data_IF_984632660535
#
_entry.id   IF_984632660535
#
_cell.length_a   1.000
_cell.length_b   1.000
_cell.length_c   1.000
_cell.angle_alpha   90.00
_cell.angle_beta   90.00
_cell.angle_gamma   90.00
#
_symmetry.space_group_name_H-M   'P 1'
#
loop_
_entity.id
_entity.type
_entity.pdbx_description
1 polymer ?
#
# COMPACT_ATOMS: atom_id res chain seq x y z
N UNK A 1 15.76 -21.31 -10.67
CA UNK A 1 15.54 -20.19 -9.14
C UNK A 1 14.29 -19.74 -9.46
N UNK A 2 13.77 -19.04 -8.28
CA UNK A 2 12.69 -18.72 -8.16
C UNK A 2 12.89 -17.20 -7.10
N UNK A 3 12.93 -15.97 -7.41
CA UNK A 3 12.72 -14.82 -7.12
C UNK A 3 11.66 -14.16 -6.78
N UNK A 4 11.63 -13.39 -5.50
CA UNK A 4 10.14 -12.73 -5.66
C UNK A 4 10.41 -11.32 -5.32
N UNK A 5 9.95 -10.38 -6.27
CA UNK A 5 10.62 -8.98 -5.86
C UNK A 5 9.96 -8.10 -5.96
N UNK A 6 9.70 -6.84 -4.49
CA UNK A 6 9.37 -5.65 -4.53
C UNK A 6 8.94 -5.04 -5.79
N UNK A 7 8.45 -4.06 -6.31
CA UNK A 7 8.73 -3.22 -6.88
C UNK A 7 8.83 -1.97 -6.37
N UNK A 8 8.75 -1.65 -4.85
CA UNK A 8 9.13 -0.21 -4.57
C UNK A 8 10.18 -0.21 -4.23
N UNK A 9 11.32 -1.17 -4.16
CA UNK A 9 12.52 -1.31 -3.06
C UNK A 9 13.26 -2.07 -4.12
N UNK A 10 12.51 -3.02 -4.97
CA UNK A 10 14.25 -4.19 -5.40
C UNK A 10 14.36 -5.44 -4.28
N UNK A 11 13.53 -5.32 -3.11
CA UNK A 11 14.63 -6.11 -1.93
C UNK A 11 13.46 -7.35 -2.33
N UNK A 12 14.26 -8.25 -1.79
CA UNK A 12 12.82 -9.49 -1.54
C UNK A 12 11.68 -9.68 -0.61
N UNK A 13 10.25 -9.96 -1.17
CA UNK A 13 9.39 -10.23 -0.47
C UNK A 13 9.18 -11.40 0.15
N UNK A 14 9.84 -12.43 -0.33
CA UNK A 14 10.11 -13.77 0.07
C UNK A 14 11.09 -14.29 -0.03
N UNK A 15 12.24 -15.22 0.91
CA UNK A 15 13.41 -15.98 0.39
C UNK A 15 13.88 -16.25 -0.69
N UNK A 16 14.37 -16.11 -1.63
CA UNK A 16 14.93 -16.56 -2.97
C UNK A 16 15.17 -17.97 -2.66
N UNK A 17 14.60 -19.22 -3.39
CA UNK A 17 14.25 -20.92 -3.81
C UNK A 17 14.97 -20.80 -5.02
N UNK A 18 16.20 -22.08 -4.44
CA UNK A 18 17.02 -22.81 -5.74
C UNK A 18 16.84 -24.14 -5.22
N UNK A 19 16.42 -24.78 -6.67
CA UNK A 19 16.49 -26.35 -6.70
C UNK A 19 17.12 -26.50 -7.93
N UNK A 20 17.89 -27.86 -7.71
CA UNK A 20 18.69 -28.16 -8.64
C UNK A 20 17.57 -29.66 -9.43
N UNK A 21 17.27 -29.94 -10.38
CA UNK A 21 16.94 -31.66 -10.76
C UNK A 21 17.44 -31.84 -12.05
N UNK A 22 17.37 -33.35 -12.29
CA UNK A 22 17.66 -33.54 -13.88
C UNK A 22 17.37 -32.93 -15.07
N UNK A 23 17.92 -32.95 -16.15
CA UNK A 23 17.43 -32.28 -17.11
C UNK A 23 16.11 -33.08 -17.52
N UNK A 24 15.23 -32.13 -18.65
CA UNK A 24 14.05 -32.66 -18.64
C UNK A 24 12.86 -32.80 -17.54
N UNK A 25 13.25 -32.85 -16.27
CA UNK A 25 12.44 -32.31 -15.19
C UNK A 25 11.39 -31.32 -15.47
N UNK A 26 9.54 -31.37 -15.22
CA UNK A 26 9.07 -29.99 -15.72
C UNK A 26 8.96 -29.50 -14.49
N UNK A 27 9.28 -28.27 -14.60
CA UNK A 27 8.61 -27.29 -13.13
C UNK A 27 7.53 -26.53 -13.56
N UNK A 28 6.65 -25.76 -12.28
CA UNK A 28 5.90 -24.79 -12.78
C UNK A 28 5.81 -24.30 -11.15
N UNK A 29 6.41 -22.54 -11.14
CA UNK A 29 6.07 -22.23 -9.86
C UNK A 29 4.89 -21.06 -9.62
N UNK A 30 4.18 -20.64 -8.67
CA UNK A 30 3.74 -19.75 -8.66
C UNK A 30 3.99 -18.36 -7.68
N UNK A 31 2.92 -17.66 -7.48
CA UNK A 31 3.59 -16.29 -7.23
C UNK A 31 3.46 -16.97 -5.43
N UNK A 32 3.79 -15.58 -4.09
CA UNK A 32 3.25 -15.98 -3.17
C UNK A 32 2.45 -15.50 -2.68
N UNK A 33 1.47 -15.74 -1.61
CA UNK A 33 0.30 -14.11 -0.90
C UNK A 33 0.85 -13.94 -0.01
N UNK A 34 0.82 -12.54 -0.27
CA UNK A 34 0.85 -11.31 0.92
C UNK A 34 0.04 -10.53 1.22
N UNK A 35 -0.08 -10.46 2.68
CA UNK A 35 -0.95 -9.40 3.03
C UNK A 35 -1.00 -7.83 2.03
N UNK A 36 0.14 -7.14 1.81
CA UNK A 36 0.56 -5.86 1.55
C UNK A 36 0.63 -6.19 0.34
N UNK A 37 1.38 -6.84 -0.41
CA UNK A 37 1.85 -7.13 -1.78
C UNK A 37 0.71 -7.79 -2.50
N UNK A 38 0.55 -7.63 -3.49
CA UNK A 38 0.09 -8.23 -5.07
C UNK A 38 0.91 -8.73 -6.10
N UNK A 39 1.01 -9.74 -6.69
CA UNK A 39 1.82 -10.19 -8.11
C UNK A 39 1.42 -9.28 -8.98
N UNK A 40 2.22 -8.74 -9.73
CA UNK A 40 1.92 -8.22 -11.02
C UNK A 40 1.36 -9.28 -12.25
N UNK A 41 0.52 -8.89 -12.99
CA UNK A 41 0.10 -9.30 -13.95
C UNK A 41 0.32 -8.55 -15.46
N UNK A 42 1.12 -9.33 -16.56
CA UNK A 42 1.04 -10.68 -16.34
C UNK A 42 2.13 -11.65 -15.65
N UNK A 43 1.96 -12.40 -15.03
CA UNK A 43 3.21 -13.43 -14.53
C UNK A 43 4.23 -13.78 -15.48
N UNK A 44 5.45 -13.97 -14.75
CA UNK A 44 6.54 -14.28 -15.82
C UNK A 44 6.22 -15.12 -16.73
N UNK A 45 6.46 -15.42 -18.14
CA UNK A 45 6.13 -16.25 -19.00
C UNK A 45 7.14 -17.67 -19.05
N UNK A 46 7.93 -17.47 -18.11
CA UNK A 46 8.67 -18.79 -18.24
C UNK A 46 8.50 -19.15 -16.49
N UNK A 47 7.56 -19.02 -15.85
CA UNK A 47 6.75 -19.63 -14.39
C UNK A 47 6.87 -21.11 -14.94
N UNK A 48 6.75 -21.83 -16.15
CA UNK A 48 6.03 -23.45 -16.35
C UNK A 48 7.57 -23.49 -17.37
N UNK A 49 8.22 -24.90 -17.34
CA UNK A 49 9.37 -24.85 -18.09
C UNK A 49 9.75 -26.31 -17.72
N UNK A 50 10.73 -27.22 -18.27
CA UNK A 50 11.65 -28.20 -18.26
C UNK A 50 12.73 -27.55 -17.79
N UNK A 51 13.91 -28.51 -17.06
CA UNK A 51 15.26 -28.10 -16.57
C UNK A 51 16.08 -28.39 -18.04
N UNK A 52 17.28 -27.59 -17.91
CA UNK A 52 17.91 -27.53 -18.91
C UNK A 52 18.99 -27.40 -18.40
N UNK A 53 20.24 -27.39 -19.13
CA UNK A 53 22.34 -27.07 -18.67
C UNK A 53 22.15 -25.85 -18.13
N UNK A 54 21.18 -24.89 -18.69
CA UNK A 54 21.59 -23.84 -17.75
C UNK A 54 20.67 -23.59 -16.75
N UNK A 55 21.33 -22.64 -15.86
CA UNK A 55 20.95 -21.99 -14.60
C UNK A 55 19.53 -21.14 -15.31
N UNK A 56 18.42 -21.18 -14.56
CA UNK A 56 16.83 -20.84 -15.16
C UNK A 56 16.33 -20.04 -13.64
N UNK A 57 16.76 -18.61 -14.36
CA UNK A 57 15.69 -17.73 -13.30
C UNK A 57 13.99 -17.26 -13.39
N UNK A 58 13.44 -17.99 -12.87
CA UNK A 58 11.80 -17.11 -12.65
C UNK A 58 11.60 -16.05 -11.85
N UNK A 59 11.05 -15.24 -11.79
CA UNK A 59 11.06 -13.70 -11.20
C UNK A 59 9.83 -13.16 -11.22
N UNK A 60 9.22 -13.50 -9.87
CA UNK A 60 7.72 -12.60 -10.01
C UNK A 60 7.82 -11.19 -9.21
N UNK A 61 7.24 -10.14 -9.91
CA UNK A 61 7.50 -8.80 -9.39
C UNK A 61 6.04 -8.48 -8.49
N UNK A 62 6.19 -8.39 -7.34
CA UNK A 62 5.18 -7.35 -6.87
C UNK A 62 5.04 -5.98 -6.35
N UNK A 63 3.46 -5.31 -6.48
CA UNK A 63 3.52 -3.58 -6.01
C UNK A 63 2.38 -3.71 -5.08
N UNK A 64 2.42 -3.36 -4.25
CA UNK A 64 1.93 -2.69 -3.08
C UNK A 64 0.49 -2.68 -3.37
N UNK A 65 -0.20 -3.04 -2.76
CA UNK A 65 -1.75 -2.98 -2.97
C UNK A 65 -2.13 -1.86 -2.13
N UNK A 66 -3.49 -0.80 -3.23
CA UNK A 66 -4.33 -0.02 -3.42
C UNK A 66 -4.82 -0.34 -1.49
N UNK A 67 -5.20 1.22 -1.19
CA UNK A 67 -5.73 1.13 0.10
C UNK A 67 -6.87 2.24 0.06
N UNK A 68 -8.11 2.83 0.59
CA UNK A 68 -8.92 3.43 0.89
C UNK A 68 -7.85 4.79 0.86
N UNK A 69 -8.42 5.77 0.18
CA UNK A 69 -8.40 7.26 0.56
C UNK A 69 -8.59 7.80 1.68
N UNK A 70 -7.26 8.79 2.46
CA UNK A 70 -7.88 9.58 3.60
C UNK A 70 -8.06 10.67 3.29
N UNK A 71 -9.21 11.11 3.40
CA UNK A 71 -10.09 12.64 3.62
C UNK A 71 -9.94 13.88 5.00
N UNK A 72 -9.15 14.76 4.96
CA UNK A 72 -9.51 15.17 6.05
C UNK A 72 -10.10 16.33 5.46
N UNK A 73 -11.17 16.63 6.78
CA UNK A 73 -11.91 17.86 6.78
C UNK A 73 -11.72 18.47 7.73
N UNK A 74 -12.08 20.60 7.74
CA UNK A 74 -12.06 21.50 8.70
C UNK A 74 -13.06 22.29 9.13
N UNK A 75 -13.67 21.73 9.79
CA UNK A 75 -14.76 21.74 10.09
C UNK A 75 -15.43 23.34 11.30
N UNK A 76 -16.64 23.79 11.31
CA UNK A 76 -16.95 24.76 12.67
C UNK A 76 -17.79 23.66 13.80
N UNK A 77 -17.32 23.72 14.64
CA UNK A 77 -17.91 23.12 15.55
C UNK A 77 -19.34 22.81 15.36
N UNK A 78 -19.79 21.43 15.95
CA UNK A 78 -21.45 21.07 15.54
C UNK A 78 -21.60 21.35 14.47
N UNK A 79 -21.16 21.43 13.12
CA UNK A 79 -21.73 21.75 11.72
C UNK A 79 -20.86 20.81 10.48
N UNK A 80 -21.34 20.73 9.24
CA UNK A 80 -20.41 20.72 8.07
C UNK A 80 -20.02 21.84 6.85
N UNK A 81 -20.05 22.80 8.05
CA UNK A 81 -19.41 23.71 7.37
C UNK A 81 -17.74 23.51 6.95
N UNK A 82 -17.23 23.69 6.06
CA UNK A 82 -16.18 23.68 5.40
C UNK A 82 -15.53 25.06 5.74
N UNK A 83 -14.24 24.99 6.68
CA UNK A 83 -13.37 26.10 7.13
C UNK A 83 -12.02 26.32 6.09
N UNK A 84 -11.86 25.12 5.93
CA UNK A 84 -10.64 25.38 4.77
C UNK A 84 -10.67 23.98 3.91
N UNK A 85 -9.67 23.96 2.59
CA UNK A 85 -10.20 23.29 1.62
C UNK A 85 -9.94 21.74 1.80
N UNK A 86 -11.08 21.09 1.49
CA UNK A 86 -10.68 19.33 2.08
C UNK A 86 -9.61 18.94 1.08
N UNK A 87 -8.47 18.13 1.88
CA UNK A 87 -7.55 17.73 1.81
C UNK A 87 -8.16 15.89 1.48
N UNK A 88 -7.16 14.79 0.63
CA UNK A 88 -7.55 13.67 -0.03
C UNK A 88 -5.91 13.14 0.29
N UNK A 89 -5.71 12.68 1.13
CA UNK A 89 -4.33 12.05 0.64
C UNK A 89 -4.26 10.42 0.58
N UNK A 90 -4.14 10.08 -1.28
CA UNK A 90 -4.34 9.09 -1.44
C UNK A 90 -3.89 7.92 -1.30
N UNK A 91 -4.69 6.76 -1.39
CA UNK A 91 -4.12 5.27 -0.82
C UNK A 91 -3.62 4.66 -2.12
N UNK A 92 -3.38 4.40 -3.61
CA UNK A 92 -2.93 4.26 -4.11
C UNK A 92 -1.28 3.67 -3.36
N UNK A 93 -1.11 2.18 -3.40
CA UNK A 93 -0.44 1.57 -3.01
C UNK A 93 0.50 1.77 -1.96
N UNK A 94 -0.45 2.15 -0.78
CA UNK A 94 -0.39 2.62 0.16
C UNK A 94 -0.77 1.68 1.65
N UNK A 95 -1.63 0.81 0.98
CA UNK A 95 -2.00 -0.43 2.48
C UNK A 95 -1.40 -0.91 3.72
N UNK A 96 -1.42 -0.78 4.78
CA UNK A 96 -0.68 -1.26 5.94
C UNK A 96 0.11 0.29 5.85
N UNK A 97 0.69 1.36 5.29
CA UNK A 97 1.43 2.36 5.74
C UNK A 97 1.01 3.61 6.58
N UNK A 98 1.58 3.71 7.54
CA UNK A 98 1.36 5.12 7.81
C UNK A 98 0.67 6.42 7.28
N UNK A 99 -0.44 6.96 7.70
CA UNK A 99 -0.09 8.60 7.37
C UNK A 99 -0.23 9.34 8.75
N UNK A 100 -0.46 10.52 8.50
CA UNK A 100 -0.81 11.73 9.66
C UNK A 100 -1.08 12.96 8.76
N UNK A 101 -1.94 13.54 9.69
CA UNK A 101 -2.67 14.92 9.35
C UNK A 101 -2.55 15.73 10.49
N UNK A 102 -2.80 17.00 9.83
CA UNK A 102 -2.25 17.87 10.51
C UNK A 102 -3.63 19.54 11.00
N UNK A 103 -4.13 19.93 11.85
CA UNK A 103 -4.71 21.04 11.86
C UNK A 103 -4.09 22.39 10.70
N UNK A 104 -4.93 23.00 10.87
CA UNK A 104 -5.00 24.24 10.39
C UNK A 104 -5.09 25.60 10.88
N UNK A 105 -4.34 26.58 10.70
CA UNK A 105 -4.32 27.67 11.57
C UNK A 105 -5.44 28.73 10.77
N UNK A 106 -6.61 28.99 11.45
CA UNK A 106 -7.69 29.66 10.43
C UNK A 106 -7.87 30.79 11.23
N UNK A 107 -8.55 31.62 10.72
CA UNK A 107 -8.52 33.04 11.02
C UNK A 107 -10.01 32.99 11.99
N UNK A 108 -9.88 33.69 13.34
CA UNK A 108 -11.59 34.17 14.17
C UNK A 108 -11.74 32.61 14.49
N UNK A 109 -10.58 30.96 14.67
CA UNK A 109 -10.93 29.45 14.57
C UNK A 109 -10.52 29.79 15.74
N UNK A 110 -10.63 28.74 16.64
CA UNK A 110 -9.77 27.87 17.40
C UNK A 110 -9.90 26.10 17.59
N UNK A 111 -8.66 25.04 17.68
CA UNK A 111 -9.18 23.78 17.50
C UNK A 111 -9.53 23.26 18.63
N UNK A 112 -11.35 22.80 18.91
CA UNK A 112 -11.45 21.96 19.74
C UNK A 112 -11.02 21.15 20.10
N UNK A 113 -10.29 20.11 19.63
CA UNK A 113 -9.65 19.04 20.17
C UNK A 113 -9.01 18.17 19.02
N UNK A 114 -7.93 16.97 19.25
CA UNK A 114 -7.24 16.79 18.09
C UNK A 114 -8.08 15.88 17.96
N UNK A 115 -8.21 14.96 16.66
CA UNK A 115 -9.03 13.87 16.26
C UNK A 115 -7.91 12.75 16.97
N UNK A 116 -8.43 11.79 17.66
CA UNK A 116 -7.90 10.65 18.05
C UNK A 116 -7.00 9.77 16.30
N UNK A 117 -7.50 9.87 15.20
CA UNK A 117 -7.05 9.11 14.20
C UNK A 117 -6.59 10.03 12.80
N UNK A 118 -5.81 10.71 13.66
CA UNK A 118 -5.08 12.06 13.28
C UNK A 118 -3.90 11.42 12.68
N UNK A 119 -3.43 10.34 13.28
CA UNK A 119 -1.81 9.52 12.78
C UNK A 119 -2.89 8.34 12.62
N UNK A 120 -2.59 6.80 11.67
CA UNK A 120 -3.51 5.90 11.72
C UNK A 120 -2.52 5.10 10.66
N UNK A 121 -2.98 4.05 10.14
CA UNK A 121 -2.23 3.34 8.94
C UNK A 121 -3.46 3.60 7.82
N UNK A 122 -3.30 3.15 6.41
CA UNK A 122 -3.73 3.40 5.21
C UNK A 122 -4.82 1.86 5.28
N UNK A 123 -5.89 1.61 5.42
CA UNK A 123 -7.14 0.40 5.41
C UNK A 123 -7.26 0.28 3.82
N UNK A 124 -8.27 -1.24 3.62
CA UNK A 124 -9.11 -1.27 2.41
C UNK A 124 -10.06 -0.04 1.93
N UNK A 125 -10.51 0.22 2.97
CA UNK A 125 -11.79 0.99 3.04
C UNK A 125 -11.37 2.43 3.03
N UNK A 126 -11.59 3.75 2.58
CA UNK A 126 -11.69 4.80 2.87
C UNK A 126 -11.73 5.43 4.55
N UNK A 127 -11.13 6.55 4.80
CA UNK A 127 -10.77 7.01 5.79
C UNK A 127 -11.31 8.30 5.98
N UNK A 128 -12.01 9.06 6.67
CA UNK A 128 -11.93 10.65 7.44
C UNK A 128 -11.76 11.04 8.62
N UNK A 129 -11.00 11.73 8.33
CA UNK A 129 -10.08 12.49 9.76
C UNK A 129 -10.43 14.25 9.74
N UNK A 130 -11.76 14.14 10.86
CA UNK A 130 -12.53 15.82 10.92
C UNK A 130 -11.58 16.71 12.18
N UNK A 131 -11.70 17.63 11.95
CA UNK A 131 -10.93 18.50 12.93
C UNK A 131 -12.17 19.77 13.25
N UNK A 132 -12.18 19.84 14.44
CA UNK A 132 -13.24 20.81 14.43
C UNK A 132 -13.09 21.88 15.03
N UNK A 133 -13.52 23.22 14.60
CA UNK A 133 -13.00 24.50 14.93
C UNK A 133 -14.15 25.32 15.68
N UNK A 134 -14.40 25.78 16.83
CA UNK A 134 -14.85 26.81 17.39
C UNK A 134 -14.89 28.15 17.18
N UNK A 135 -15.54 29.09 16.85
CA UNK A 135 -15.05 30.75 17.08
C UNK A 135 -14.51 30.95 18.19
N UNK A 136 -13.61 31.89 18.03
CA UNK A 136 -12.82 32.77 18.68
C UNK A 136 -13.74 34.26 19.67
#
# INVERSE_FOLDING_TARGET
>A
IVKHIKREDNTELSPTTTVRMPRWTPYTTSPVTDTYYEAETPLPTNKDGEYGDNDTTVTYYYVRKNAGDVTVHHYEENTTTELATTLVLPGANKFGLNYTTSEESITNYELVAQPTNKNGTYTLLPQTVDYFYRRK
#
